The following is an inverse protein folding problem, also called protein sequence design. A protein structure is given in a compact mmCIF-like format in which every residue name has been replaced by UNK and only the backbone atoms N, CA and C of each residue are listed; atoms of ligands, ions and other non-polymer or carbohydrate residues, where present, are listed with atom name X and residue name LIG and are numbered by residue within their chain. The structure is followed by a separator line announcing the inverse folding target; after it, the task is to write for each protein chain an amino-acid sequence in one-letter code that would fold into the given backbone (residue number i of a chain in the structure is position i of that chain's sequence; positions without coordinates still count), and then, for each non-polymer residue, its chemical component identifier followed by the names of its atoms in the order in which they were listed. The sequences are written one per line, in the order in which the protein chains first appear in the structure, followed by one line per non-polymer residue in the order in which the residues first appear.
data_IF_758444058888
#
_entry.id   IF_758444058888
#
_cell.length_a   1.000
_cell.length_b   1.000
_cell.length_c   1.000
_cell.angle_alpha   90.00
_cell.angle_beta   90.00
_cell.angle_gamma   90.00
#
_symmetry.space_group_name_H-M   'P 1'
#
loop_
_entity.id
_entity.type
_entity.pdbx_description
1 polymer ?
#
# COMPACT_ATOMS: atom_id res chain seq x y z
N UNK A 1 -11.20 -8.41 -9.93
CA UNK A 1 -12.22 -9.30 -8.83
C UNK A 1 -13.60 -9.14 -9.26
N UNK A 2 -14.08 -8.28 -9.61
CA UNK A 2 -15.69 -8.19 -9.80
C UNK A 2 -15.62 -8.81 -11.70
N UNK A 3 -15.12 -7.94 -11.88
CA UNK A 3 -14.49 -8.52 -13.29
C UNK A 3 -15.09 -10.05 -14.29
N UNK A 4 -14.24 -10.77 -13.20
CA UNK A 4 -14.16 -12.37 -12.94
C UNK A 4 -15.85 -12.76 -12.63
N UNK A 5 -16.34 -12.61 -11.55
CA UNK A 5 -17.67 -12.43 -10.80
C UNK A 5 -18.44 -12.26 -12.17
N UNK A 6 -18.76 -11.09 -12.89
CA UNK A 6 -19.58 -10.74 -13.73
C UNK A 6 -18.77 -9.19 -14.14
N UNK A 7 -18.45 -10.12 -15.51
CA UNK A 7 -17.71 -8.77 -16.60
C UNK A 7 -19.06 -7.39 -17.15
N UNK A 8 -18.23 -6.09 -16.43
CA UNK A 8 -18.79 -4.74 -16.53
C UNK A 8 -18.74 -4.88 -18.20
N UNK A 9 -19.93 -4.25 -18.77
CA UNK A 9 -20.07 -3.88 -20.41
C UNK A 9 -20.10 -2.39 -20.52
N UNK A 10 -20.06 -1.69 -21.45
CA UNK A 10 -20.02 0.07 -21.61
C UNK A 10 -21.24 -0.01 -21.15
N UNK A 11 -21.32 1.20 -20.37
CA UNK A 11 -22.33 2.07 -19.60
C UNK A 11 -23.18 1.52 -18.96
N UNK A 12 -22.22 0.27 -17.85
CA UNK A 12 -23.02 -0.14 -16.59
C UNK A 12 -22.06 0.22 -15.34
N UNK A 13 -22.74 0.45 -14.64
CA UNK A 13 -22.31 0.86 -13.44
C UNK A 13 -21.99 0.03 -11.99
N UNK A 14 -21.02 -0.17 -11.49
CA UNK A 14 -21.10 -1.59 -9.86
C UNK A 14 -20.70 -0.38 -9.42
N UNK A 15 -21.72 -0.68 -7.67
CA UNK A 15 -20.80 -0.08 -6.34
C UNK A 15 -20.47 -1.68 -6.06
N UNK A 16 -19.64 -1.33 -4.72
CA UNK A 16 -18.97 -2.03 -3.91
C UNK A 16 -18.88 -1.54 -2.84
N UNK A 17 -18.67 -1.88 -1.68
CA UNK A 17 -18.67 -1.44 0.03
C UNK A 17 -18.11 -3.04 0.62
N UNK A 18 -17.04 -2.15 1.63
CA UNK A 18 -16.18 -3.28 2.50
C UNK A 18 -17.34 -3.44 3.14
N UNK A 19 -16.93 -4.66 3.91
CA UNK A 19 -18.07 -5.57 4.92
C UNK A 19 -18.79 -4.24 6.58
N UNK A 20 -16.88 -3.47 6.73
CA UNK A 20 -17.38 -2.95 8.09
C UNK A 20 -18.29 -1.64 7.65
N UNK A 21 -18.26 -1.08 6.15
CA UNK A 21 -19.67 -0.10 5.80
C UNK A 21 -20.66 -0.84 6.11
N UNK A 22 -21.07 -2.02 5.44
CA UNK A 22 -21.95 -2.42 5.38
C UNK A 22 -23.19 -2.98 7.29
N UNK A 23 -21.76 -3.38 7.93
CA UNK A 23 -22.10 -3.33 9.22
C UNK A 23 -22.74 -1.90 9.95
N UNK A 24 -21.89 -1.07 9.15
CA UNK A 24 -22.39 -0.14 9.86
C UNK A 24 -23.74 0.58 9.46
N UNK A 25 -24.23 0.57 7.87
CA UNK A 25 -25.31 0.97 7.44
C UNK A 25 -26.65 -0.22 8.04
N UNK A 26 -26.11 -1.52 8.33
CA UNK A 26 -27.49 -1.89 9.05
C UNK A 26 -27.28 -1.71 10.21
N UNK A 27 -26.59 -1.13 11.15
CA UNK A 27 -26.89 -0.97 12.54
C UNK A 27 -27.34 -0.01 12.80
N UNK A 28 -27.08 1.15 11.69
CA UNK A 28 -28.24 1.96 11.23
C UNK A 28 -29.67 2.12 11.60
N UNK A 29 -29.86 1.10 10.54
CA UNK A 29 -31.23 0.80 9.69
C UNK A 29 -31.86 0.15 10.79
N UNK A 30 -30.96 -0.80 11.80
CA UNK A 30 -31.88 -1.53 12.94
C UNK A 30 -32.21 -1.20 14.08
N UNK A 31 -30.95 0.01 14.26
CA UNK A 31 -30.68 0.81 15.72
C UNK A 31 -31.39 2.12 15.78
N UNK A 32 -31.69 2.94 14.58
CA UNK A 32 -31.33 3.80 14.02
C UNK A 32 -30.02 4.74 15.38
N UNK A 33 -28.92 4.15 14.82
CA UNK A 33 -28.11 4.88 15.62
C UNK A 33 -26.67 4.50 15.09
N UNK A 34 -26.09 5.61 14.36
CA UNK A 34 -24.84 5.29 13.60
C UNK A 34 -23.45 4.98 14.53
N UNK A 35 -23.12 4.03 14.11
CA UNK A 35 -21.59 3.52 15.00
C UNK A 35 -20.68 4.01 13.84
N UNK A 36 -19.76 4.73 14.32
CA UNK A 36 -18.55 5.28 13.65
C UNK A 36 -17.42 4.16 14.37
N UNK A 37 -17.01 3.02 14.77
CA UNK A 37 -16.05 2.25 15.03
C UNK A 37 -16.02 1.80 13.98
N UNK A 38 -14.78 1.39 13.67
CA UNK A 38 -13.53 0.77 12.83
C UNK A 38 -12.75 -0.30 13.56
N UNK A 39 -12.31 -1.37 12.79
CA UNK A 39 -10.87 -2.01 12.99
C UNK A 39 -10.10 -1.59 12.64
N UNK A 40 -9.26 -1.21 12.64
CA UNK A 40 -7.88 -1.12 12.06
C UNK A 40 -6.85 -2.12 11.95
N UNK A 41 -5.94 -2.17 11.02
CA UNK A 41 -4.75 -3.35 11.38
C UNK A 41 -3.70 -2.63 11.09
N UNK A 42 -3.04 -2.37 12.01
CA UNK A 42 -1.45 -1.66 12.22
C UNK A 42 -0.66 -2.70 11.95
N UNK A 43 0.18 -2.94 10.86
CA UNK A 43 0.97 -3.79 10.44
C UNK A 43 2.41 -2.72 9.48
N UNK A 44 3.43 -3.82 9.25
CA UNK A 44 4.73 -3.19 8.69
C UNK A 44 5.76 -3.91 9.11
N UNK A 45 6.51 -3.92 8.78
CA UNK A 45 8.16 -4.35 9.21
C UNK A 45 8.38 -3.76 10.21
N UNK A 46 8.27 -2.69 10.51
CA UNK A 46 9.08 -1.75 11.68
C UNK A 46 7.76 -1.85 12.38
N UNK A 47 6.69 -2.46 12.81
CA UNK A 47 5.87 -2.83 14.12
C UNK A 47 6.49 -3.75 14.82
N UNK A 48 6.41 -3.46 16.16
CA UNK A 48 7.06 -4.77 16.84
C UNK A 48 6.41 -5.64 16.97
N UNK A 49 4.47 -5.00 17.34
CA UNK A 49 3.66 -5.80 16.92
C UNK A 49 2.60 -6.02 16.72
N UNK A 50 2.63 -6.21 15.27
CA UNK A 50 1.52 -6.25 14.25
C UNK A 50 -0.15 -6.92 15.03
N UNK A 51 -1.19 -5.70 15.31
CA UNK A 51 -2.55 -6.23 15.14
C UNK A 51 -3.51 -5.26 15.23
N UNK A 52 -4.44 -5.78 15.37
CA UNK A 52 -6.13 -5.20 15.03
C UNK A 52 -6.28 -4.29 16.28
N UNK A 53 -6.91 -2.78 16.04
CA UNK A 53 -6.93 -1.67 17.11
C UNK A 53 -8.91 -1.64 16.36
N UNK A 54 -9.59 -1.60 17.52
CA UNK A 54 -11.02 -1.27 17.37
C UNK A 54 -10.89 0.65 18.10
N UNK A 55 -11.13 1.67 16.99
CA UNK A 55 -10.92 2.72 16.66
C UNK A 55 -12.15 3.06 16.40
N UNK A 56 -12.41 4.73 16.19
CA UNK A 56 -13.49 5.15 15.70
C UNK A 56 -12.74 6.16 14.13
N UNK A 57 -13.84 6.57 13.07
CA UNK A 57 -13.33 7.07 11.85
C UNK A 57 -12.79 8.44 12.17
N UNK A 58 -11.70 8.92 11.90
CA UNK A 58 -11.28 9.88 12.29
C UNK A 58 -10.55 9.91 13.34
N UNK A 59 -10.63 9.22 14.15
CA UNK A 59 -9.50 9.02 15.54
C UNK A 59 -7.96 9.38 15.01
N UNK A 60 -7.37 9.94 16.06
CA UNK A 60 -5.77 9.79 15.87
C UNK A 60 -4.86 8.63 16.11
N UNK A 61 -4.26 7.99 15.02
CA UNK A 61 -3.42 7.17 15.65
C UNK A 61 -1.97 7.39 16.14
N UNK A 62 -1.85 8.74 16.85
CA UNK A 62 -0.34 8.84 17.29
C UNK A 62 -0.19 7.96 18.61
N UNK A 63 -1.03 7.53 19.31
CA UNK A 63 -1.22 6.74 20.40
C UNK A 63 -0.69 5.24 19.94
N UNK A 64 -0.79 4.67 18.64
CA UNK A 64 -0.28 3.38 18.46
C UNK A 64 0.91 4.03 17.72
N UNK A 65 1.82 4.97 18.03
CA UNK A 65 3.12 4.91 17.06
C UNK A 65 4.38 4.31 18.31
N UNK A 66 3.96 4.14 19.82
CA UNK A 66 4.76 3.35 20.86
C UNK A 66 4.85 2.49 20.42
N UNK A 67 3.96 1.31 19.28
CA UNK A 67 4.42 0.05 18.92
C UNK A 67 5.26 0.04 17.62
N UNK A 68 5.88 1.15 17.54
CA UNK A 68 6.79 1.53 16.33
C UNK A 68 8.42 1.10 16.57
N UNK A 69 9.35 0.57 16.10
CA UNK A 69 10.40 -0.19 16.60
C UNK A 69 11.54 0.46 16.73
N UNK A 70 11.23 1.42 15.18
CA UNK A 70 12.49 2.86 14.92
C UNK A 70 11.91 4.04 14.42
N UNK A 71 12.86 5.33 14.78
CA UNK A 71 12.51 6.24 14.58
C UNK A 71 12.40 6.66 12.37
N UNK A 72 13.41 6.13 12.35
CA UNK A 72 13.21 6.57 10.06
C UNK A 72 11.85 5.50 9.61
N UNK A 73 11.09 6.10 9.76
CA UNK A 73 9.92 5.14 9.45
C UNK A 73 9.24 5.93 8.21
N UNK A 74 8.63 5.40 7.47
CA UNK A 74 7.32 6.01 6.72
C UNK A 74 5.80 5.42 7.50
N UNK A 75 4.88 5.81 8.09
CA UNK A 75 3.38 5.60 7.96
C UNK A 75 3.13 5.87 6.91
N UNK A 76 2.18 4.80 6.78
CA UNK A 76 1.04 5.00 5.79
C UNK A 76 -0.19 4.52 5.76
N UNK A 77 -1.34 5.45 5.50
CA UNK A 77 -2.63 5.25 5.79
C UNK A 77 -2.67 4.35 4.21
N UNK A 78 -3.27 2.63 4.87
CA UNK A 78 -3.52 1.80 3.85
C UNK A 78 -2.33 0.84 3.55
N UNK A 79 -2.28 0.40 2.24
CA UNK A 79 -0.97 -0.74 2.41
C UNK A 79 -0.17 -0.02 1.73
N UNK A 80 0.91 -0.57 1.41
CA UNK A 80 2.17 -0.10 0.83
C UNK A 80 2.69 0.51 -1.14
N UNK A 81 1.55 -0.13 -1.53
CA UNK A 81 1.39 0.12 -2.67
C UNK A 81 0.15 1.26 -3.45
N UNK A 82 -1.03 1.11 -2.22
CA UNK A 82 -2.03 2.35 -2.95
C UNK A 82 -2.57 3.20 -1.68
N UNK A 83 -1.47 3.43 -1.01
CA UNK A 83 -1.87 4.00 0.27
C UNK A 83 -1.21 5.08 0.61
N UNK A 84 -1.68 6.36 1.11
CA UNK A 84 -0.84 7.95 1.55
C UNK A 84 -0.17 7.71 2.47
N UNK A 85 1.39 8.67 2.11
CA UNK A 85 1.86 8.94 3.85
C UNK A 85 0.99 9.79 4.59
N UNK A 86 1.27 9.58 5.93
CA UNK A 86 0.50 10.74 6.52
C UNK A 86 2.12 11.27 6.61
N UNK A 87 1.60 12.76 6.96
CA UNK A 87 2.20 14.06 6.65
C UNK A 87 1.70 14.77 7.96
N UNK A 88 1.97 14.77 9.52
CA UNK A 88 1.94 15.53 10.34
C UNK A 88 0.12 15.85 10.79
N UNK A 89 -0.35 14.94 9.98
CA UNK A 89 -1.78 14.63 10.71
C UNK A 89 -1.90 13.16 10.58
N UNK A 90 -2.23 13.05 11.87
CA UNK A 90 -2.30 11.42 12.26
C UNK A 90 -3.44 10.42 12.13
N UNK A 91 -4.04 10.89 11.18
CA UNK A 91 -5.38 10.39 10.63
C UNK A 91 -5.52 9.29 9.87
N UNK A 92 -6.12 8.22 10.14
CA UNK A 92 -6.00 7.29 8.58
C UNK A 92 -7.17 7.90 7.77
N UNK A 93 -6.78 7.77 6.35
CA UNK A 93 -8.46 7.85 5.37
C UNK A 93 -9.42 7.33 5.50
N UNK A 94 -10.34 7.80 5.66
CA UNK A 94 -11.61 7.61 5.84
C UNK A 94 -12.11 5.78 5.05
N UNK A 95 -11.34 5.52 3.65
CA UNK A 95 -11.74 4.49 3.24
C UNK A 95 -10.73 3.25 3.66
N UNK A 96 -9.47 3.86 4.38
CA UNK A 96 -8.72 2.86 4.63
C UNK A 96 -8.65 2.01 5.94
N UNK A 97 -8.73 0.80 6.29
CA UNK A 97 -8.91 -0.16 7.20
C UNK A 97 -7.48 -0.51 7.60
N UNK A 98 -6.33 -0.23 7.19
CA UNK A 98 -4.75 -0.17 7.40
C UNK A 98 -3.98 0.66 8.01
N UNK A 99 -3.12 0.55 8.55
CA UNK A 99 -1.80 1.30 8.70
C UNK A 99 -0.67 0.78 8.73
N UNK A 100 0.30 0.93 7.16
CA UNK A 100 1.23 0.16 7.37
C UNK A 100 2.78 1.27 7.48
N UNK A 101 3.39 0.65 8.35
CA UNK A 101 5.22 1.04 8.66
C UNK A 101 6.16 0.57 8.61
N UNK A 102 6.50 1.43 7.39
CA UNK A 102 8.03 0.49 6.82
C UNK A 102 9.05 1.43 6.90
N UNK A 103 10.52 0.91 6.73
CA UNK A 103 11.63 2.04 6.96
C UNK A 103 11.47 3.31 5.26
N UNK A 104 12.00 4.20 6.44
CA UNK A 104 11.64 5.25 5.44
C UNK A 104 13.14 5.50 4.52
N UNK A 105 13.22 5.24 3.12
CA UNK A 105 14.39 5.23 2.42
C UNK A 105 15.51 6.50 1.78
N UNK A 106 15.98 6.78 3.05
CA UNK A 106 17.33 7.45 3.11
C UNK A 106 18.29 7.14 2.26
N UNK A 107 18.85 6.17 1.65
CA UNK A 107 20.15 5.37 0.71
C UNK A 107 20.00 5.54 -0.01
N UNK A 108 21.17 6.73 -0.53
CA UNK A 108 21.11 6.90 -2.00
C UNK A 108 22.33 6.16 -2.58
N UNK A 109 21.67 5.17 -3.58
CA UNK A 109 22.93 4.16 -4.76
C UNK A 109 23.52 4.57 -5.51
N UNK A 110 24.41 4.69 -5.91
CA UNK A 110 24.99 5.05 -7.30
C UNK A 110 24.61 3.93 -8.41
N UNK A 111 23.97 3.94 -9.11
CA UNK A 111 23.83 2.83 -10.07
C UNK A 111 22.83 1.68 -9.46
N UNK A 112 22.20 1.48 -8.66
CA UNK A 112 21.65 0.68 -7.74
C UNK A 112 21.11 -0.41 -8.94
N UNK A 113 20.35 0.61 -9.53
CA UNK A 113 19.07 -0.40 -10.63
C UNK A 113 20.12 -1.58 -11.63
N UNK A 114 21.25 -0.99 -12.38
CA UNK A 114 22.56 -1.61 -12.81
C UNK A 114 23.05 -2.64 -11.86
N UNK A 115 23.18 -2.81 -10.78
CA UNK A 115 23.80 -3.46 -9.66
C UNK A 115 23.23 -5.04 -9.56
N UNK A 116 23.89 -5.99 -9.63
CA UNK A 116 23.55 -7.53 -9.39
C UNK A 116 23.27 -7.48 -7.98
N UNK A 117 21.71 -7.20 -7.67
CA UNK A 117 21.37 -7.73 -6.66
C UNK A 117 20.33 -8.42 -6.51
N UNK A 118 21.22 -9.68 -5.57
CA UNK A 118 19.81 -11.15 -5.25
C UNK A 118 19.21 -10.73 -3.90
N UNK A 119 19.54 -9.50 -3.20
CA UNK A 119 18.58 -9.11 -2.24
C UNK A 119 17.32 -7.95 -2.18
N UNK A 120 17.39 -7.47 -3.38
CA UNK A 120 16.28 -6.02 -3.89
C UNK A 120 14.93 -7.07 -3.99
N UNK A 121 13.89 -5.85 -3.50
CA UNK A 121 12.95 -6.66 -4.62
C UNK A 121 13.00 -6.32 -5.87
N UNK A 122 12.57 -7.12 -7.00
CA UNK A 122 11.76 -6.61 -8.56
C UNK A 122 10.84 -7.11 -8.91
N UNK A 123 10.03 -5.99 -9.36
CA UNK A 123 8.77 -6.44 -10.18
C UNK A 123 8.62 -6.91 -11.49
N UNK A 124 9.62 -6.33 -12.10
CA UNK A 124 9.98 -6.37 -13.89
C UNK A 124 10.61 -7.27 -14.28
N UNK A 125 11.50 -8.38 -12.94
CA UNK A 125 11.96 -9.34 -12.95
C UNK A 125 13.66 -8.91 -14.04
N UNK A 126 13.87 -8.00 -13.58
CA UNK A 126 14.88 -7.38 -14.72
C UNK A 126 16.36 -7.64 -13.59
N UNK A 127 16.57 -8.02 -12.72
CA UNK A 127 16.98 -7.91 -11.75
C UNK A 127 17.58 -9.41 -11.52
N UNK A 128 18.99 -9.68 -10.98
CA UNK A 128 19.44 -10.81 -9.96
C UNK A 128 18.36 -11.46 -9.84
N UNK A 129 17.98 -10.70 -8.61
CA UNK A 129 16.95 -10.99 -7.60
C UNK A 129 15.92 -12.17 -8.17
N UNK A 130 15.49 -12.49 -9.30
CA UNK A 130 14.79 -13.02 -10.30
C UNK A 130 14.60 -14.36 -9.97
N UNK A 131 16.14 -14.50 -10.46
CA UNK A 131 16.28 -15.99 -10.23
C UNK A 131 16.63 -16.37 -9.06
N UNK A 132 16.57 -15.73 -7.99
CA UNK A 132 16.68 -15.97 -6.71
C UNK A 132 15.19 -16.86 -6.22
N UNK A 133 15.15 -18.22 -5.48
CA UNK A 133 13.58 -17.90 -4.68
C UNK A 133 13.00 -17.03 -4.39
N UNK A 134 11.55 -17.31 -4.65
CA UNK A 134 10.99 -16.02 -3.82
C UNK A 134 10.42 -15.58 -2.67
N UNK A 135 11.35 -15.63 -1.69
CA UNK A 135 11.95 -15.13 -0.40
C UNK A 135 11.08 -13.83 -0.15
N UNK A 136 10.40 -13.64 0.76
CA UNK A 136 9.88 -13.00 1.92
C UNK A 136 10.99 -11.56 2.08
N UNK A 137 10.24 -10.17 1.37
CA UNK A 137 11.31 -8.92 1.37
C UNK A 137 10.52 -8.23 2.20
N UNK A 138 11.54 -7.43 2.65
CA UNK A 138 11.06 -5.85 3.66
C UNK A 138 11.10 -5.13 2.45
N UNK A 139 9.97 -4.47 2.13
CA UNK A 139 9.63 -2.98 1.41
C UNK A 139 9.96 -1.83 2.23
N UNK A 140 11.25 -1.17 1.01
CA UNK A 140 11.36 0.42 2.14
C UNK A 140 10.98 1.44 0.79
N UNK A 141 11.22 2.54 1.14
CA UNK A 141 11.20 3.77 -0.08
C UNK A 141 12.17 3.96 -0.49
N UNK A 142 13.32 3.11 -0.68
CA UNK A 142 14.69 3.33 -1.36
C UNK A 142 14.60 3.40 -2.59
N UNK A 143 14.75 4.38 -3.70
CA UNK A 143 14.67 4.27 -5.14
C UNK A 143 15.83 3.65 -5.83
N UNK A 144 17.20 2.87 -4.90
CA UNK A 144 18.04 2.25 -5.45
C UNK A 144 18.97 2.27 -6.72
N UNK A 145 18.91 3.80 -6.98
CA UNK A 145 19.62 4.29 -8.24
C UNK A 145 19.25 5.22 -8.26
N UNK A 146 18.34 6.46 -7.56
CA UNK A 146 17.95 7.42 -8.42
C UNK A 146 16.47 7.43 -8.71
N UNK A 147 15.48 8.53 -9.38
CA UNK A 147 14.53 8.31 -9.61
C UNK A 147 14.68 8.18 -10.93
N UNK A 148 13.95 7.27 -11.73
CA UNK A 148 13.72 6.59 -12.94
C UNK A 148 12.09 6.83 -13.23
N UNK A 149 11.74 7.57 -14.17
CA UNK A 149 10.02 8.05 -14.10
C UNK A 149 9.84 6.37 -14.75
N UNK A 150 10.46 5.76 -15.66
CA UNK A 150 10.06 4.88 -16.46
C UNK A 150 11.62 3.77 -17.05
N UNK A 151 11.19 2.19 -16.49
CA UNK A 151 12.46 1.73 -17.03
C UNK A 151 12.19 0.71 -18.44
N UNK A 152 12.91 0.48 -19.64
CA UNK A 152 12.47 -0.09 -20.56
C UNK A 152 12.47 -1.46 -20.28
N UNK A 153 11.58 -2.36 -20.16
CA UNK A 153 11.33 -3.49 -19.58
C UNK A 153 11.05 -4.62 -20.78
N UNK A 154 10.30 -3.65 -21.85
CA UNK A 154 9.61 -4.35 -23.37
C UNK A 154 8.06 -4.69 -22.66
N UNK A 155 7.96 -4.20 -21.51
CA UNK A 155 6.10 -4.68 -20.97
C UNK A 155 5.73 -3.53 -21.20
N UNK A 156 5.97 -2.38 -21.07
CA UNK A 156 4.90 -1.00 -21.52
C UNK A 156 4.97 -0.68 -22.67
N UNK A 157 5.39 -1.30 -23.54
CA UNK A 157 4.95 -1.06 -25.15
C UNK A 157 4.18 -1.80 -25.64
N UNK A 158 3.78 -3.17 -25.22
CA UNK A 158 2.56 -3.82 -25.34
C UNK A 158 1.55 -3.19 -24.92
N UNK A 159 1.60 -2.15 -23.70
CA UNK A 159 0.26 -1.58 -23.35
C UNK A 159 0.20 -0.76 -23.87
N UNK A 160 0.75 0.67 -24.67
CA UNK A 160 0.77 0.87 -24.85
C UNK A 160 -0.24 1.12 -26.03
N UNK A 161 -1.49 1.80 -26.57
CA UNK A 161 -2.12 2.15 -27.89
C UNK A 161 -1.12 3.08 -29.07
N UNK A 162 0.05 3.27 -29.06
CA UNK A 162 0.88 4.30 -29.63
C UNK A 162 2.18 4.02 -29.54
N UNK A 163 3.20 3.79 -30.65
CA UNK A 163 4.10 3.47 -31.08
C UNK A 163 4.78 4.60 -30.55
N UNK A 164 4.90 4.44 -29.45
CA UNK A 164 5.74 5.64 -28.36
C UNK A 164 6.74 5.19 -27.67
N UNK A 165 8.13 5.62 -27.34
CA UNK A 165 8.69 5.45 -26.32
C UNK A 165 8.51 6.09 -25.35
N UNK A 166 8.08 5.42 -24.06
CA UNK A 166 7.74 6.20 -22.88
C UNK A 166 9.42 6.54 -22.26
N UNK A 167 9.56 7.72 -21.85
CA UNK A 167 10.83 7.95 -21.54
C UNK A 167 10.18 8.85 -20.21
#
# INVERSE_FOLDING_TARGET
QLNVLSPINKGETVWYTYAQNLIAIGNLFLNGVYDSSRVVAFTGSEVKEPMYYRTRIGADMSGLYANIATENVRIISGNVLTGKKINGENFLGYYDSQVTVIPEGDHYQLFGWLAPNFKKFTSTNTMGASLCKKSKKVLDTNLNGGIRPLIMTGNFEKVFPFDIYPM
#
